data_IF_194281767704
#
_entry.id   IF_194281767704
#
_cell.length_a   1.000
_cell.length_b   1.000
_cell.length_c   1.000
_cell.angle_alpha   90.00
_cell.angle_beta   90.00
_cell.angle_gamma   90.00
#
_symmetry.space_group_name_H-M   'P 1'
#
loop_
_entity.id
_entity.type
_entity.pdbx_description
1 polymer ?
#
# COMPACT_ATOMS: atom_id res chain seq x y z
N UNK A 1 -41.45 -45.30 29.02
CA UNK A 1 -41.85 -44.41 27.49
C UNK A 1 -40.63 -43.78 27.26
N UNK A 2 -39.51 -44.48 27.15
CA UNK A 2 -38.22 -44.01 25.86
C UNK A 2 -38.43 -42.83 25.31
N UNK A 3 -36.60 -43.03 24.80
CA UNK A 3 -36.24 -41.38 24.71
C UNK A 3 -36.61 -41.35 23.17
N UNK A 4 -36.07 -40.29 22.40
CA UNK A 4 -35.66 -39.88 21.23
C UNK A 4 -35.57 -38.28 21.36
N UNK A 5 -34.59 -37.44 20.36
CA UNK A 5 -33.12 -37.95 19.97
C UNK A 5 -33.09 -36.42 19.31
N UNK A 6 -31.78 -36.06 19.85
CA UNK A 6 -31.15 -34.76 19.23
C UNK A 6 -30.76 -34.51 17.89
N UNK A 7 -31.20 -33.51 17.32
CA UNK A 7 -30.97 -32.58 15.97
C UNK A 7 -30.30 -31.40 15.82
N UNK A 8 -28.83 -31.59 15.92
CA UNK A 8 -27.94 -30.79 15.96
C UNK A 8 -28.06 -30.11 14.33
N UNK A 9 -29.09 -28.89 13.70
CA UNK A 9 -28.46 -28.19 12.65
C UNK A 9 -27.27 -27.76 12.50
N UNK A 10 -25.85 -27.94 12.08
CA UNK A 10 -24.95 -27.72 12.00
C UNK A 10 -25.37 -27.13 10.76
N UNK A 11 -25.96 -25.45 10.83
CA UNK A 11 -25.30 -24.56 9.68
C UNK A 11 -23.75 -24.59 9.18
N UNK A 12 -23.51 -25.13 8.55
CA UNK A 12 -22.30 -24.80 8.00
C UNK A 12 -22.18 -23.47 6.65
N UNK A 13 -21.80 -22.72 7.37
CA UNK A 13 -21.05 -21.32 6.75
C UNK A 13 -20.27 -21.70 5.23
N UNK A 14 -21.11 -22.04 4.48
CA UNK A 14 -20.75 -21.82 3.49
C UNK A 14 -20.78 -20.04 2.78
N UNK A 15 -19.60 -19.78 3.64
CA UNK A 15 -19.58 -18.35 2.74
C UNK A 15 -18.38 -18.46 1.02
N UNK A 16 -19.23 -18.41 0.77
CA UNK A 16 -18.95 -18.29 -0.85
C UNK A 16 -18.30 -16.90 -0.93
N UNK A 17 -16.78 -17.15 -1.06
CA UNK A 17 -15.75 -16.24 -1.38
C UNK A 17 -16.11 -15.62 -2.35
N UNK A 18 -16.98 -14.55 -2.78
CA UNK A 18 -17.50 -13.64 -3.63
C UNK A 18 -16.44 -12.82 -4.31
N UNK A 19 -15.47 -13.33 -5.07
CA UNK A 19 -14.29 -12.58 -5.51
C UNK A 19 -15.38 -11.38 -6.71
N UNK A 20 -15.79 -10.31 -5.78
CA UNK A 20 -16.38 -8.93 -5.99
C UNK A 20 -15.21 -8.04 -6.39
N UNK A 21 -14.71 -8.13 -8.17
CA UNK A 21 -13.92 -6.89 -8.67
C UNK A 21 -14.39 -5.88 -8.64
N UNK A 22 -14.04 -5.12 -7.40
CA UNK A 22 -14.66 -3.47 -7.59
C UNK A 22 -14.55 -3.07 -8.30
N UNK A 23 -15.77 -2.38 -8.70
CA UNK A 23 -16.14 -1.35 -9.25
C UNK A 23 -15.32 -0.48 -9.91
N UNK A 24 -14.84 -0.14 -11.02
CA UNK A 24 -14.11 1.17 -11.18
C UNK A 24 -14.64 2.20 -10.36
N UNK A 25 -13.45 3.10 -9.72
CA UNK A 25 -14.09 4.72 -9.49
C UNK A 25 -13.48 5.65 -10.16
N UNK A 26 -13.91 6.93 -10.02
CA UNK A 26 -13.11 7.98 -10.21
C UNK A 26 -13.14 8.72 -9.21
N UNK A 27 -11.31 8.95 -9.37
CA UNK A 27 -9.80 9.67 -8.40
C UNK A 27 -9.97 11.09 -9.36
N UNK A 28 -10.28 12.36 -8.36
CA UNK A 28 -9.12 13.22 -8.92
C UNK A 28 -7.53 13.44 -8.11
N UNK A 29 -6.50 13.51 -8.67
CA UNK A 29 -5.60 13.42 -8.44
C UNK A 29 -5.23 15.32 -8.68
N UNK A 30 -4.93 15.85 -7.49
CA UNK A 30 -5.10 17.26 -6.94
C UNK A 30 -3.68 17.88 -8.11
N UNK A 31 -3.64 19.28 -8.47
CA UNK A 31 -2.39 19.66 -8.83
C UNK A 31 -1.17 20.04 -7.88
N UNK A 32 0.34 19.75 -9.06
CA UNK A 32 1.17 19.72 -7.66
C UNK A 32 2.04 20.49 -8.72
N UNK A 33 2.77 21.15 -8.25
CA UNK A 33 3.62 22.10 -8.84
C UNK A 33 3.70 22.55 -10.39
N UNK A 34 4.12 22.10 -11.44
CA UNK A 34 3.63 22.39 -12.53
C UNK A 34 2.36 21.50 -13.30
N UNK A 35 2.11 20.06 -12.60
CA UNK A 35 1.37 19.39 -13.30
C UNK A 35 -0.24 19.94 -12.69
N UNK A 36 -0.98 19.45 -14.03
CA UNK A 36 -2.30 20.07 -13.31
C UNK A 36 -2.67 18.71 -12.44
N UNK A 37 -3.94 19.56 -12.20
CA UNK A 37 -4.96 18.18 -11.54
C UNK A 37 -5.71 17.31 -12.81
N UNK A 38 -6.09 15.82 -12.62
CA UNK A 38 -6.39 15.01 -13.12
C UNK A 38 -7.36 14.22 -12.78
N UNK A 39 -8.58 13.56 -13.49
CA UNK A 39 -9.51 12.99 -12.94
C UNK A 39 -8.78 11.43 -13.96
N UNK A 40 -8.82 10.48 -12.87
CA UNK A 40 -8.84 9.20 -13.85
C UNK A 40 -9.45 8.21 -12.97
N UNK A 41 -10.10 7.25 -13.72
CA UNK A 41 -10.50 6.02 -13.77
C UNK A 41 -9.49 4.69 -13.17
N UNK A 42 -9.80 5.13 -11.99
CA UNK A 42 -9.33 3.85 -11.25
C UNK A 42 -9.90 2.33 -11.12
N UNK A 43 -8.72 1.51 -11.74
CA UNK A 43 -9.48 -0.16 -11.81
C UNK A 43 -8.76 -0.74 -10.58
N UNK A 44 -9.59 -1.70 -10.31
CA UNK A 44 -8.86 -2.92 -8.95
C UNK A 44 -8.32 -2.82 -7.90
N UNK A 45 -8.51 -3.36 -6.87
CA UNK A 45 -7.90 -3.35 -5.64
C UNK A 45 -7.45 -4.81 -5.40
N UNK A 46 -7.26 -5.68 -6.72
CA UNK A 46 -6.74 -7.21 -5.93
C UNK A 46 -5.18 -7.02 -5.20
N UNK A 47 -5.64 -8.46 -4.99
CA UNK A 47 -4.57 -8.80 -3.36
C UNK A 47 -3.08 -8.33 -4.66
N UNK A 48 -2.83 -8.35 -6.18
CA UNK A 48 -1.98 -8.86 -7.26
C UNK A 48 -1.08 -6.89 -7.07
N UNK A 49 -2.86 -6.60 -7.80
CA UNK A 49 -2.27 -4.69 -7.62
C UNK A 49 -1.86 -4.32 -6.65
N UNK A 50 -2.60 -4.35 -5.36
CA UNK A 50 -1.89 -3.70 -4.12
C UNK A 50 -0.84 -4.21 -3.87
N UNK A 51 -0.17 -5.63 -4.25
CA UNK A 51 1.12 -6.10 -4.09
C UNK A 51 2.67 -5.46 -4.85
N UNK A 52 1.60 -4.98 -5.83
CA UNK A 52 2.59 -4.85 -6.65
C UNK A 52 3.03 -3.32 -6.82
N UNK A 53 1.71 -2.38 -6.26
CA UNK A 53 2.37 -1.06 -6.09
C UNK A 53 3.07 -0.59 -4.57
N UNK A 54 2.72 -1.95 -3.17
CA UNK A 54 3.71 -2.18 -2.38
C UNK A 54 4.91 -2.34 -2.76
N UNK A 55 5.39 -3.53 -3.75
CA UNK A 55 6.37 -3.63 -4.12
C UNK A 55 7.33 -2.74 -4.57
N UNK A 56 6.58 -1.91 -5.65
CA UNK A 56 7.01 -0.93 -6.12
C UNK A 56 7.78 0.51 -5.55
N UNK A 57 6.46 0.65 -4.38
CA UNK A 57 6.90 1.72 -3.33
C UNK A 57 8.31 1.25 -2.82
N UNK A 58 8.59 0.18 -2.27
CA UNK A 58 9.12 -0.56 -1.16
C UNK A 58 10.66 -0.69 -1.88
N UNK A 59 10.87 -0.85 -3.55
CA UNK A 59 12.14 -0.94 -4.17
C UNK A 59 12.33 0.36 -4.71
N UNK A 60 11.78 1.39 -4.87
CA UNK A 60 11.94 2.92 -4.89
C UNK A 60 12.56 3.04 -3.82
N UNK A 61 11.94 3.61 -2.00
CA UNK A 61 11.94 3.51 -1.24
C UNK A 61 13.45 2.94 -0.68
N UNK A 62 14.37 1.84 -1.42
CA UNK A 62 15.41 1.44 -1.21
C UNK A 62 16.26 1.92 -1.92
N UNK A 63 16.23 2.55 -2.81
CA UNK A 63 17.12 3.05 -4.03
C UNK A 63 17.02 4.75 -4.04
N UNK A 64 15.90 5.03 -3.10
CA UNK A 64 16.15 6.40 -2.41
C UNK A 64 16.92 6.42 -1.38
N UNK A 65 17.07 5.80 -0.18
CA UNK A 65 17.85 5.28 0.88
C UNK A 65 19.61 5.35 -0.03
N UNK A 66 19.68 4.75 -0.98
CA UNK A 66 21.00 4.20 -1.73
C UNK A 66 21.64 5.55 -1.73
N UNK A 67 20.94 6.69 -2.59
CA UNK A 67 20.87 7.80 -2.99
C UNK A 67 20.31 8.98 -2.04
N UNK A 68 20.39 9.08 -1.17
CA UNK A 68 20.28 9.80 0.12
C UNK A 68 21.33 10.20 1.31
N UNK A 69 21.84 11.35 1.25
CA UNK A 69 22.74 11.75 2.38
C UNK A 69 23.94 12.24 1.50
N UNK A 70 25.22 12.96 2.82
CA UNK A 70 25.42 14.05 2.07
C UNK A 70 26.88 13.44 1.02
N UNK A 71 26.73 12.17 0.73
CA UNK A 71 27.64 11.96 0.13
C UNK A 71 26.59 10.88 -0.89
N UNK A 72 25.66 11.30 -1.66
CA UNK A 72 24.82 11.07 -2.39
C UNK A 72 25.62 11.10 -4.16
N UNK A 73 25.77 10.45 -5.14
CA UNK A 73 26.04 11.02 -6.18
C UNK A 73 25.66 11.68 -7.44
N UNK A 74 23.81 11.73 -7.07
CA UNK A 74 22.93 11.90 -7.82
C UNK A 74 21.64 11.97 -7.22
N UNK A 75 20.64 12.90 -8.07
CA UNK A 75 19.49 13.50 -6.85
C UNK A 75 18.65 11.94 -6.95
N UNK A 76 17.89 12.15 -5.35
CA UNK A 76 17.25 11.02 -5.24
C UNK A 76 15.75 11.46 -5.73
N UNK A 77 15.53 12.66 -6.61
CA UNK A 77 14.17 12.76 -7.00
C UNK A 77 13.40 11.74 -7.59
N UNK A 78 14.08 10.96 -8.46
CA UNK A 78 13.32 10.10 -9.79
C UNK A 78 12.82 8.76 -9.00
N UNK A 79 14.04 8.44 -7.40
CA UNK A 79 13.03 7.65 -6.43
C UNK A 79 12.34 7.91 -5.81
N UNK A 80 12.33 8.95 -5.44
CA UNK A 80 11.08 10.20 -4.55
C UNK A 80 9.80 10.13 -5.34
N UNK A 81 9.69 10.53 -6.83
CA UNK A 81 8.50 10.16 -7.26
C UNK A 81 7.93 9.04 -7.33
N UNK A 82 8.85 8.31 -7.59
CA UNK A 82 8.27 6.63 -7.93
C UNK A 82 7.58 6.07 -6.39
N UNK A 83 8.30 6.38 -5.69
CA UNK A 83 7.40 6.21 -4.07
C UNK A 83 6.12 6.92 -4.45
N UNK A 84 6.40 8.32 -4.24
CA UNK A 84 4.72 9.06 -4.33
C UNK A 84 3.94 8.39 -5.24
N UNK A 85 4.28 7.92 -6.44
CA UNK A 85 3.45 7.63 -7.06
C UNK A 85 2.67 5.87 -7.27
N UNK A 86 3.65 5.33 -6.65
CA UNK A 86 3.28 3.93 -5.82
C UNK A 86 2.38 4.29 -5.01
N UNK A 87 2.76 4.73 -3.83
CA UNK A 87 2.15 5.47 -2.73
C UNK A 87 0.58 5.86 -2.86
N UNK A 88 0.57 6.70 -4.03
CA UNK A 88 -0.82 7.31 -4.46
C UNK A 88 -1.20 6.21 -4.73
N UNK A 89 -0.85 5.36 -5.92
CA UNK A 89 -2.10 4.22 -6.44
C UNK A 89 -2.16 3.29 -5.54
N UNK A 90 -1.20 2.98 -4.72
CA UNK A 90 -1.77 2.47 -3.49
C UNK A 90 -3.25 2.34 -2.67
N UNK A 91 -2.96 4.01 -2.37
CA UNK A 91 -3.85 4.58 -1.39
C UNK A 91 -5.31 4.69 -2.45
N UNK A 92 -5.50 5.41 -3.71
CA UNK A 92 -6.38 5.64 -4.52
C UNK A 92 -7.50 3.77 -4.99
N UNK A 93 -6.43 2.97 -5.02
CA UNK A 93 -6.78 1.70 -4.76
C UNK A 93 -7.94 1.25 -3.64
N UNK A 94 -7.76 1.69 -2.52
CA UNK A 94 -7.90 1.37 -1.05
C UNK A 94 -7.07 0.31 -0.65
N UNK A 95 -5.89 0.25 -1.38
CA UNK A 95 -5.71 -0.78 -0.54
C UNK A 95 -5.24 -1.58 0.45
N UNK A 96 -5.58 -2.68 1.36
CA UNK A 96 -5.29 -3.21 2.78
C UNK A 96 -3.73 -2.47 3.31
N UNK A 97 -3.80 -1.42 4.34
CA UNK A 97 -2.53 -1.31 4.83
C UNK A 97 -1.85 -2.04 5.29
N UNK A 98 -2.06 -3.51 5.79
CA UNK A 98 -1.17 -4.76 5.74
C UNK A 98 -0.22 -5.64 4.93
N UNK A 99 -0.52 -4.88 3.46
CA UNK A 99 0.05 -5.33 2.87
C UNK A 99 1.24 -4.40 2.94
N UNK A 100 1.26 -3.28 2.67
CA UNK A 100 2.52 -2.69 2.86
C UNK A 100 3.19 -2.72 4.01
N UNK A 101 2.70 -2.70 4.99
CA UNK A 101 2.96 -3.26 5.99
C UNK A 101 4.20 -4.83 6.01
N UNK A 102 3.93 -5.28 5.85
CA UNK A 102 4.57 -6.54 5.33
C UNK A 102 5.23 -6.75 4.34
N UNK A 103 5.53 -5.93 3.11
CA UNK A 103 5.97 -5.38 2.35
C UNK A 103 7.38 -5.32 2.89
N UNK A 104 7.18 -3.77 3.43
CA UNK A 104 8.18 -2.81 4.47
C UNK A 104 8.61 -3.73 5.12
N UNK A 105 8.34 -4.52 5.95
CA UNK A 105 9.09 -5.34 7.21
C UNK A 105 10.00 -6.27 6.68
N UNK A 106 9.54 -7.30 5.16
CA UNK A 106 10.46 -7.94 4.71
C UNK A 106 11.33 -7.67 3.95
N UNK A 107 11.64 -6.34 3.76
CA UNK A 107 12.19 -5.57 2.49
C UNK A 107 13.06 -4.35 3.23
N UNK A 108 13.10 -4.39 4.58
CA UNK A 108 13.64 -3.04 5.37
C UNK A 108 13.86 -3.59 6.77
N UNK A 109 15.44 -3.17 7.22
CA UNK A 109 15.57 -3.13 8.99
C UNK A 109 15.03 -2.15 9.08
N UNK A 110 15.04 -2.25 10.63
CA UNK A 110 14.33 -0.85 11.62
C UNK A 110 15.01 0.45 11.33
N UNK A 111 16.43 0.10 11.40
CA UNK A 111 17.01 1.75 11.23
C UNK A 111 16.93 2.12 9.74
N UNK A 112 16.75 1.13 8.48
CA UNK A 112 16.43 1.81 7.18
C UNK A 112 14.94 2.57 7.14
N UNK A 113 13.74 1.95 8.30
CA UNK A 113 12.73 2.50 7.67
C UNK A 113 12.92 3.52 8.78
N UNK A 114 13.48 3.88 9.80
CA UNK A 114 13.84 4.81 10.60
C UNK A 114 14.16 6.34 9.32
N UNK A 115 15.43 5.65 8.76
CA UNK A 115 16.24 6.68 7.92
C UNK A 115 14.98 7.45 6.74
N UNK A 116 14.21 5.93 6.03
CA UNK A 116 13.11 6.77 5.03
C UNK A 116 12.07 7.83 5.70
N UNK A 117 11.82 7.36 6.60
CA UNK A 117 10.90 8.19 7.41
C UNK A 117 11.32 9.58 7.86
N UNK A 118 13.01 10.19 8.00
CA UNK A 118 13.66 10.90 8.51
C UNK A 118 13.70 11.97 7.14
N UNK A 119 14.09 11.31 5.61
CA UNK A 119 14.52 11.65 4.87
C UNK A 119 12.94 12.30 3.94
N UNK A 120 11.76 11.40 4.02
CA UNK A 120 10.91 11.41 3.57
C UNK A 120 10.16 13.20 3.95
N UNK A 121 9.30 13.87 2.62
CA UNK A 121 8.51 14.79 3.47
C UNK A 121 7.62 14.48 4.31
N UNK A 122 7.16 15.12 5.20
CA UNK A 122 5.92 15.03 5.87
C UNK A 122 4.61 14.98 5.38
N UNK A 123 4.45 14.90 3.71
CA UNK A 123 3.35 14.45 3.42
C UNK A 123 2.96 13.25 3.16
N UNK A 124 4.28 12.67 2.99
CA UNK A 124 4.05 11.44 3.06
C UNK A 124 4.04 10.14 4.08
N UNK A 125 4.94 10.91 4.92
CA UNK A 125 4.93 10.01 6.28
C UNK A 125 3.84 9.59 7.19
N UNK A 126 2.38 10.30 7.14
CA UNK A 126 1.45 9.40 7.62
C UNK A 126 0.89 8.16 7.15
N UNK A 127 0.92 8.41 5.70
CA UNK A 127 0.08 6.93 5.50
C UNK A 127 1.41 5.75 5.87
N UNK A 128 2.96 6.04 5.46
CA UNK A 128 3.90 4.98 5.99
C UNK A 128 3.94 4.73 6.93
N UNK A 129 3.77 5.73 8.35
CA UNK A 129 3.44 5.32 9.58
C UNK A 129 2.36 4.70 10.18
N UNK A 130 1.55 4.88 9.25
CA UNK A 130 0.15 4.18 9.93
C UNK A 130 0.29 3.03 9.31
N UNK A 131 1.03 2.23 8.53
CA UNK A 131 1.47 0.71 8.10
C UNK A 131 2.60 0.53 8.37
N UNK A 132 3.11 1.28 9.61
CA UNK A 132 4.45 0.26 10.47
C UNK A 132 3.64 -0.49 11.43
N UNK A 133 4.53 -1.51 11.52
CA UNK A 133 3.45 -2.66 12.43
C UNK A 133 4.40 -1.78 14.04
N UNK A 134 3.13 -1.56 14.58
CA UNK A 134 3.25 -1.16 16.40
C UNK A 134 4.19 -1.86 17.10
#
# INVERSE_FOLDING_TARGET
MTQLAAAAVVLVLAGCGGSQRPAAHVETIPSYGSFPAVTVTVYGNSTADCSKDADTFSSNARQFLAHEGPEAAYPADLYYLGMRNALRDFTVRACAPQILSRMLASRFTPRQLRMLLAYLPRTMAPTIRAALPR
#
